data_IF_076184320652
#
_entry.id   IF_076184320652
#
_cell.length_a   1.000
_cell.length_b   1.000
_cell.length_c   1.000
_cell.angle_alpha   90.00
_cell.angle_beta   90.00
_cell.angle_gamma   90.00
#
_symmetry.space_group_name_H-M   'P 1'
#
loop_
_entity.id
_entity.type
_entity.pdbx_description
1 polymer ?
#
# COMPACT_ATOMS: atom_id res chain seq x y z
N UNK A 1 -34.85 -30.89 5.36
CA UNK A 1 -34.38 -29.41 5.64
C UNK A 1 -33.18 -29.79 7.06
N UNK A 2 -31.93 -29.23 6.56
CA UNK A 2 -30.95 -29.23 7.64
C UNK A 2 -30.44 -27.70 7.83
N UNK A 3 -30.91 -28.19 9.30
CA UNK A 3 -30.50 -26.82 10.04
C UNK A 3 -29.31 -27.07 10.64
N UNK A 4 -28.10 -25.94 9.53
CA UNK A 4 -27.13 -25.76 10.06
C UNK A 4 -27.06 -25.44 11.34
N UNK A 5 -26.43 -25.55 12.54
CA UNK A 5 -26.54 -24.57 13.82
C UNK A 5 -25.12 -24.31 13.65
N UNK A 6 -25.05 -22.97 13.17
CA UNK A 6 -23.80 -22.40 14.13
C UNK A 6 -23.27 -22.37 15.27
N UNK A 7 -22.23 -22.69 15.24
CA UNK A 7 -21.37 -22.49 16.63
C UNK A 7 -21.23 -21.34 17.01
N UNK A 8 -21.63 -21.36 18.63
CA UNK A 8 -21.50 -19.69 19.54
C UNK A 8 -20.38 -19.44 19.38
N UNK A 9 -19.39 -19.80 19.06
CA UNK A 9 -18.08 -18.94 18.79
C UNK A 9 -17.78 -18.45 17.25
N UNK A 10 -18.35 -19.21 15.91
CA UNK A 10 -18.60 -18.63 15.05
C UNK A 10 -19.62 -17.20 14.73
N UNK A 11 -20.54 -17.08 15.66
CA UNK A 11 -21.48 -16.07 15.80
C UNK A 11 -20.83 -14.88 16.61
N UNK A 12 -19.45 -15.05 18.19
CA UNK A 12 -19.28 -14.32 18.53
C UNK A 12 -17.94 -13.39 17.86
N UNK A 13 -17.24 -14.13 17.03
CA UNK A 13 -16.06 -14.02 15.59
C UNK A 13 -16.48 -12.66 15.30
N UNK A 14 -17.91 -13.09 14.05
CA UNK A 14 -18.70 -12.63 13.25
C UNK A 14 -19.19 -11.36 13.59
N UNK A 15 -19.56 -11.26 15.32
CA UNK A 15 -20.22 -9.94 15.58
C UNK A 15 -18.98 -8.74 16.08
N UNK A 16 -17.63 -9.22 16.61
CA UNK A 16 -16.52 -8.62 16.75
C UNK A 16 -16.49 -7.89 15.53
N UNK A 17 -15.71 -8.46 14.40
CA UNK A 17 -15.26 -8.06 13.21
C UNK A 17 -16.12 -7.42 12.83
N UNK A 18 -17.74 -7.04 12.48
CA UNK A 18 -18.62 -6.49 12.10
C UNK A 18 -18.87 -5.22 12.98
N UNK A 19 -17.80 -5.21 14.28
CA UNK A 19 -18.68 -3.99 15.34
C UNK A 19 -17.29 -3.08 15.31
N UNK A 20 -15.81 -4.17 15.10
CA UNK A 20 -14.42 -2.93 15.03
C UNK A 20 -13.81 -3.53 13.89
N UNK A 21 -14.22 -3.01 12.55
CA UNK A 21 -13.62 -3.79 11.40
C UNK A 21 -12.16 -3.43 11.37
N UNK A 22 -11.57 -2.21 11.37
CA UNK A 22 -10.94 -1.25 11.17
C UNK A 22 -9.37 -2.15 12.42
N UNK A 23 -10.20 -2.39 13.83
CA UNK A 23 -9.34 -2.24 14.63
C UNK A 23 -8.84 -3.85 14.55
N UNK A 24 -9.95 -4.90 13.85
CA UNK A 24 -9.73 -6.35 13.59
C UNK A 24 -8.45 -5.93 12.39
N UNK A 25 -8.95 -5.39 11.80
CA UNK A 25 -7.74 -5.53 10.78
C UNK A 25 -5.88 -4.74 10.59
N UNK A 26 -6.12 -3.50 11.38
CA UNK A 26 -4.89 -3.72 11.86
C UNK A 26 -4.23 -4.32 13.14
N UNK A 27 -4.65 -4.64 13.89
CA UNK A 27 -4.07 -5.69 14.97
C UNK A 27 -3.83 -7.22 14.25
N UNK A 28 -4.68 -7.54 13.61
CA UNK A 28 -4.28 -9.15 12.82
C UNK A 28 -3.17 -8.60 11.51
N UNK A 29 -2.87 -7.72 11.04
CA UNK A 29 -2.15 -7.28 10.10
C UNK A 29 -0.61 -7.10 10.61
N UNK A 30 -0.97 -6.36 11.51
CA UNK A 30 0.41 -6.24 12.22
C UNK A 30 0.96 -7.34 13.35
N UNK A 31 -0.08 -8.29 14.00
CA UNK A 31 0.55 -9.12 14.32
C UNK A 31 1.01 -10.86 13.67
N UNK A 32 0.57 -10.69 12.49
CA UNK A 32 1.24 -11.99 11.66
C UNK A 32 2.11 -11.10 10.74
N UNK A 33 1.99 -10.25 10.25
CA UNK A 33 3.27 -10.22 9.71
C UNK A 33 4.55 -9.78 10.47
N UNK A 34 4.38 -9.09 11.49
CA UNK A 34 5.51 -9.17 12.86
C UNK A 34 6.02 -10.19 13.45
N UNK A 35 5.00 -11.19 12.92
CA UNK A 35 5.51 -12.64 13.99
C UNK A 35 6.49 -13.45 12.59
N UNK A 36 5.87 -12.91 11.56
CA UNK A 36 6.71 -13.68 10.20
C UNK A 36 8.13 -12.84 9.98
N UNK A 37 8.08 -11.81 10.36
CA UNK A 37 9.47 -10.56 10.37
C UNK A 37 10.51 -10.96 11.31
N UNK A 38 9.68 -11.26 12.90
CA UNK A 38 10.52 -11.92 13.90
C UNK A 38 11.76 -12.32 13.73
N UNK A 39 11.62 -13.64 12.93
CA UNK A 39 12.58 -14.89 12.80
C UNK A 39 14.02 -13.87 12.06
N UNK A 40 13.48 -12.84 11.26
CA UNK A 40 14.72 -11.88 10.68
C UNK A 40 15.19 -11.21 11.15
N UNK A 41 14.82 -10.43 12.06
CA UNK A 41 15.15 -9.64 13.01
C UNK A 41 15.93 -10.63 14.36
N UNK A 42 15.71 -11.25 14.83
CA UNK A 42 16.20 -12.12 15.91
C UNK A 42 16.97 -13.13 15.21
N UNK A 43 17.67 -13.89 14.02
CA UNK A 43 18.02 -14.54 13.60
C UNK A 43 18.84 -13.59 12.64
N UNK A 44 19.17 -12.30 12.94
CA UNK A 44 19.85 -11.93 12.29
C UNK A 44 21.29 -12.36 11.18
N UNK A 45 21.61 -12.63 9.93
CA UNK A 45 22.61 -12.81 9.28
C UNK A 45 23.12 -14.32 9.49
N UNK A 46 22.22 -15.38 9.97
CA UNK A 46 21.95 -16.70 10.34
C UNK A 46 20.95 -17.67 8.99
N UNK A 47 20.17 -16.77 8.67
CA UNK A 47 19.05 -17.60 7.78
C UNK A 47 19.18 -17.35 6.41
N UNK A 48 19.45 -18.51 6.28
CA UNK A 48 19.44 -18.66 4.33
C UNK A 48 19.05 -17.70 3.84
N UNK A 49 18.84 -17.34 2.46
CA UNK A 49 18.56 -15.76 1.87
C UNK A 49 17.33 -16.10 1.12
N UNK A 50 17.42 -17.40 0.95
CA UNK A 50 15.71 -17.80 0.51
C UNK A 50 15.01 -18.09 1.49
N UNK A 51 14.90 -18.54 2.77
CA UNK A 51 14.38 -18.15 3.57
C UNK A 51 13.74 -16.79 4.01
N UNK A 52 14.90 -15.82 3.89
CA UNK A 52 14.50 -14.68 4.82
C UNK A 52 13.90 -13.89 3.30
N UNK A 53 14.03 -14.30 2.40
CA UNK A 53 12.70 -13.82 0.82
C UNK A 53 12.05 -13.91 1.23
N UNK A 54 11.22 -15.69 1.35
CA UNK A 54 9.91 -15.97 1.50
C UNK A 54 9.20 -15.27 2.88
N UNK A 55 10.02 -14.72 3.93
CA UNK A 55 9.50 -14.29 5.26
C UNK A 55 9.37 -13.13 4.41
N UNK A 56 10.15 -12.26 4.14
CA UNK A 56 9.61 -11.02 3.44
C UNK A 56 8.44 -10.54 2.65
N UNK A 57 8.52 -11.85 1.71
CA UNK A 57 7.27 -11.73 1.00
C UNK A 57 5.94 -12.05 1.42
N UNK A 58 6.00 -13.13 2.56
CA UNK A 58 5.06 -13.55 3.01
C UNK A 58 4.49 -12.93 4.00
N UNK A 59 5.05 -12.01 4.55
CA UNK A 59 4.50 -11.05 5.59
C UNK A 59 4.37 -9.51 4.71
N UNK A 60 4.85 -9.52 3.82
CA UNK A 60 4.01 -8.52 2.22
C UNK A 60 2.85 -8.68 2.46
N UNK A 61 2.05 -9.93 2.02
CA UNK A 61 0.99 -10.12 1.46
C UNK A 61 -0.38 -10.41 2.86
N UNK A 62 0.32 -10.08 4.14
CA UNK A 62 -0.50 -10.53 5.05
C UNK A 62 -1.37 -9.05 5.07
N UNK A 63 -1.20 -7.89 4.31
CA UNK A 63 -2.24 -7.34 4.58
C UNK A 63 -3.54 -7.53 3.71
N UNK A 64 -3.68 -7.88 2.19
CA UNK A 64 -4.41 -8.19 1.99
C UNK A 64 -5.16 -9.83 1.97
N UNK A 65 -4.41 -10.72 2.38
CA UNK A 65 -4.57 -11.98 3.36
C UNK A 65 -5.48 -11.79 4.54
N UNK A 66 -5.09 -10.53 5.23
CA UNK A 66 -5.90 -10.51 6.42
C UNK A 66 -8.03 -9.45 5.80
N UNK A 67 -7.35 -8.94 4.67
CA UNK A 67 -8.52 -8.03 4.14
C UNK A 67 -9.64 -9.00 3.47
N UNK A 68 -8.70 -9.93 2.81
CA UNK A 68 -9.92 -10.89 2.00
C UNK A 68 -10.60 -12.19 3.04
N UNK A 69 -10.57 -12.34 4.56
CA UNK A 69 -10.78 -12.85 5.22
C UNK A 69 -11.78 -12.45 6.18
N UNK A 70 -11.41 -10.64 6.44
CA UNK A 70 -12.22 -10.12 7.18
C UNK A 70 -13.37 -10.00 6.07
N UNK A 71 -13.07 -9.61 4.81
CA UNK A 71 -14.22 -9.37 3.81
C UNK A 71 -15.12 -10.79 3.76
N UNK A 72 -14.58 -11.89 3.72
CA UNK A 72 -15.50 -12.81 3.55
C UNK A 72 -16.22 -13.03 4.59
N UNK A 73 -15.49 -12.99 6.22
CA UNK A 73 -16.04 -13.23 7.65
C UNK A 73 -18.09 -12.22 7.34
N UNK A 74 -17.69 -10.52 7.07
CA UNK A 74 -18.94 -10.12 6.87
C UNK A 74 -19.86 -10.02 5.78
N UNK A 75 -18.84 -10.53 4.68
CA UNK A 75 -20.35 -10.31 3.04
C UNK A 75 -20.09 -11.54 2.27
N UNK A 76 -19.25 -12.35 2.78
CA UNK A 76 -18.95 -13.67 2.17
C UNK A 76 -18.50 -14.03 0.72
N UNK A 77 -18.44 -14.59 -0.26
CA UNK A 77 -17.77 -14.98 -1.57
C UNK A 77 -17.95 -13.57 -2.24
N UNK A 78 -19.45 -13.51 -2.40
CA UNK A 78 -19.97 -11.90 -2.91
C UNK A 78 -18.80 -10.81 -2.65
N UNK A 79 -18.89 -10.43 -1.19
CA UNK A 79 -17.98 -9.81 -1.00
C UNK A 79 -16.42 -9.57 -1.72
N UNK A 80 -15.94 -11.02 -1.16
CA UNK A 80 -14.35 -11.29 -2.04
C UNK A 80 -14.35 -10.93 -3.44
N UNK A 81 -15.46 -11.35 -4.44
CA UNK A 81 -15.64 -11.47 -5.37
C UNK A 81 -15.23 -9.66 -5.96
N UNK A 82 -15.88 -8.95 -5.30
CA UNK A 82 -16.14 -7.93 -5.70
C UNK A 82 -14.79 -7.11 -5.29
N UNK A 83 -14.04 -7.38 -3.99
CA UNK A 83 -12.60 -6.77 -3.44
C UNK A 83 -11.56 -7.07 -4.91
N UNK A 84 -11.81 -8.52 -5.16
CA UNK A 84 -10.96 -9.22 -6.13
C UNK A 84 -11.07 -7.99 -7.43
N UNK A 85 -12.02 -7.59 -7.84
CA UNK A 85 -12.54 -7.31 -8.86
C UNK A 85 -12.18 -5.69 -9.26
N UNK A 86 -12.10 -5.12 -7.84
CA UNK A 86 -11.53 -3.84 -8.15
C UNK A 86 -10.04 -3.72 -8.57
N UNK A 87 -9.31 -4.86 -8.85
CA UNK A 87 -7.89 -5.21 -9.41
C UNK A 87 -7.75 -5.36 -10.82
N UNK A 88 -8.70 -5.63 -11.31
CA UNK A 88 -9.39 -5.84 -12.88
C UNK A 88 -10.18 -4.34 -13.02
N UNK A 89 -10.07 -3.42 -12.40
CA UNK A 89 -10.79 -2.18 -13.02
C UNK A 89 -9.81 -1.01 -14.00
N UNK A 90 -9.97 -1.86 -15.11
CA UNK A 90 -8.77 -1.13 -15.72
C UNK A 90 -9.54 0.18 -16.94
N UNK A 91 -11.26 0.12 -16.84
CA UNK A 91 -11.47 1.42 -17.66
C UNK A 91 -12.00 1.91 -16.88
N UNK A 92 -10.73 2.95 -16.68
CA UNK A 92 -10.34 4.19 -16.16
C UNK A 92 -10.32 5.35 -17.13
N UNK A 93 -10.34 6.66 -16.81
CA UNK A 93 -9.88 7.71 -18.43
C UNK A 93 -7.93 7.59 -18.21
N UNK A 94 -7.59 7.64 -19.78
CA UNK A 94 -6.44 7.54 -20.03
C UNK A 94 -5.05 8.32 -18.88
N UNK A 95 -5.58 9.62 -19.05
CA UNK A 95 -5.37 10.74 -18.13
C UNK A 95 -4.41 10.12 -16.44
N UNK A 96 -4.94 9.24 -15.72
CA UNK A 96 -4.76 8.30 -15.06
C UNK A 96 -3.74 7.50 -15.08
N UNK A 97 -3.44 6.70 -16.19
CA UNK A 97 -2.19 5.93 -16.77
C UNK A 97 -1.19 6.78 -16.79
N UNK A 98 -1.57 8.03 -17.40
CA UNK A 98 -0.24 9.01 -17.22
C UNK A 98 -0.12 9.86 -16.42
N UNK A 99 -0.65 10.16 -15.48
CA UNK A 99 -0.33 10.05 -13.98
C UNK A 99 0.95 9.02 -13.23
N UNK A 100 0.33 7.75 -13.33
CA UNK A 100 1.39 6.27 -13.04
C UNK A 100 2.36 6.41 -13.81
N UNK A 101 2.92 7.03 -14.77
CA UNK A 101 4.04 6.80 -15.26
C UNK A 101 4.60 8.20 -15.03
N UNK A 102 3.86 9.16 -14.43
CA UNK A 102 4.73 10.33 -14.05
C UNK A 102 5.43 10.59 -12.68
N UNK A 103 5.00 9.73 -11.79
CA UNK A 103 5.95 9.54 -10.49
C UNK A 103 7.34 8.80 -10.61
N UNK A 104 7.57 8.37 -11.50
CA UNK A 104 8.51 7.45 -11.34
C UNK A 104 9.49 8.66 -12.28
N UNK A 105 9.40 10.05 -12.60
CA UNK A 105 10.00 11.24 -13.19
C UNK A 105 10.73 11.61 -11.86
N UNK A 106 10.14 11.56 -10.65
CA UNK A 106 10.62 11.92 -9.41
C UNK A 106 11.71 11.38 -8.89
N UNK A 107 12.32 10.47 -9.40
CA UNK A 107 13.84 9.70 -9.34
C UNK A 107 14.94 10.35 -10.07
N UNK A 108 14.46 10.39 -10.83
CA UNK A 108 15.82 11.29 -11.94
C UNK A 108 15.87 12.29 -11.52
N UNK A 109 14.54 13.02 -11.52
CA UNK A 109 14.70 14.83 -10.43
C UNK A 109 15.34 14.78 -9.24
N UNK A 110 14.86 13.75 -8.47
CA UNK A 110 15.77 13.65 -6.82
C UNK A 110 17.18 13.88 -7.70
N UNK A 111 17.43 12.70 -8.15
CA UNK A 111 19.05 12.34 -8.42
C UNK A 111 19.68 13.69 -9.11
N UNK A 112 18.69 14.34 -9.58
CA UNK A 112 19.99 15.68 -10.55
C UNK A 112 19.77 16.55 -9.62
N UNK A 113 18.40 16.58 -8.90
CA UNK A 113 18.89 17.78 -7.84
C UNK A 113 20.25 17.60 -6.60
N UNK A 114 19.94 15.93 -6.17
CA UNK A 114 20.86 15.70 -5.26
C UNK A 114 22.32 16.10 -5.60
N UNK A 115 22.88 16.07 -6.80
CA UNK A 115 23.91 16.08 -7.81
C UNK A 115 24.20 17.59 -7.60
N UNK A 116 23.33 18.51 -8.24
CA UNK A 116 23.24 19.75 -7.86
C UNK A 116 23.73 19.84 -6.79
N UNK A 117 23.10 19.93 -5.80
CA UNK A 117 23.60 20.18 -3.99
C UNK A 117 24.62 19.44 -3.17
N UNK A 118 25.81 18.94 -4.99
CA UNK A 118 26.90 18.46 -4.02
C UNK A 118 27.15 17.18 -4.03
N UNK A 119 26.00 16.26 -3.80
CA UNK A 119 25.77 14.76 -3.41
C UNK A 119 26.46 14.12 -4.87
N UNK A 120 26.80 12.53 -4.20
CA UNK A 120 27.98 11.89 -5.00
C UNK A 120 26.83 11.58 -6.69
N UNK A 121 27.35 11.55 -7.97
CA UNK A 121 26.58 10.92 -8.65
C UNK A 121 26.35 9.34 -8.48
N UNK A 122 25.24 9.03 -9.15
CA UNK A 122 24.99 7.55 -8.68
C UNK A 122 25.49 6.68 -9.97
N UNK A 123 26.48 5.78 -9.33
CA UNK A 123 26.74 4.78 -10.55
C UNK A 123 25.39 3.97 -11.26
N UNK A 124 24.40 4.16 -11.62
CA UNK A 124 23.44 3.07 -12.24
C UNK A 124 24.25 2.32 -13.18
N UNK A 125 24.52 1.16 -12.67
CA UNK A 125 24.68 -0.64 -13.27
C UNK A 125 23.51 -1.33 -13.54
N UNK A 126 22.64 -0.99 -13.38
CA UNK A 126 21.50 -1.53 -13.74
C UNK A 126 20.97 -1.40 -14.78
N UNK A 127 20.77 -2.58 -15.79
CA UNK A 127 20.15 -2.67 -16.75
C UNK A 127 18.54 -1.80 -16.67
N UNK A 128 17.95 -1.44 -17.92
CA UNK A 128 16.63 -1.10 -18.09
C UNK A 128 15.87 -2.09 -18.09
N UNK A 129 16.16 -3.51 -18.17
CA UNK A 129 15.49 -5.01 -17.97
C UNK A 129 16.30 -5.43 -16.27
N UNK A 130 16.89 -4.90 -15.55
CA UNK A 130 16.39 -5.06 -14.28
C UNK A 130 15.70 -4.46 -13.45
N UNK A 131 15.37 -2.92 -14.26
CA UNK A 131 14.49 -1.63 -13.75
C UNK A 131 12.99 -2.70 -14.06
N UNK A 132 12.89 -2.79 -15.01
CA UNK A 132 11.44 -3.34 -15.48
C UNK A 132 10.82 -4.81 -14.66
N UNK A 133 12.20 -5.78 -14.56
CA UNK A 133 11.81 -6.83 -14.12
C UNK A 133 11.90 -6.79 -12.31
N UNK A 134 12.61 -5.69 -12.14
CA UNK A 134 11.70 -5.42 -11.21
C UNK A 134 10.51 -4.38 -10.59
N UNK A 135 9.88 -3.86 -11.54
CA UNK A 135 8.86 -3.43 -11.51
C UNK A 135 7.74 -4.43 -11.35
N UNK A 136 7.65 -5.10 -12.49
CA UNK A 136 7.35 -6.33 -12.68
C UNK A 136 6.76 -6.95 -11.43
N UNK A 137 8.17 -7.70 -10.71
CA UNK A 137 8.46 -8.29 -9.49
C UNK A 137 7.53 -7.44 -8.50
N UNK A 138 7.46 -6.05 -8.50
CA UNK A 138 7.10 -5.51 -7.72
C UNK A 138 5.26 -5.20 -7.71
N UNK A 139 5.28 -5.18 -8.41
CA UNK A 139 3.40 -5.46 -8.80
C UNK A 139 2.60 -6.79 -7.93
N UNK A 140 3.72 -7.90 -8.82
CA UNK A 140 2.94 -9.32 -8.29
C UNK A 140 4.92 -10.27 -8.68
N UNK A 141 5.08 -11.29 -7.50
CA UNK A 141 4.60 -11.46 -6.43
C UNK A 141 4.60 -10.61 -5.30
N UNK A 142 5.75 -9.48 -5.50
CA UNK A 142 6.01 -8.60 -4.75
C UNK A 142 4.74 -8.46 -3.87
N UNK A 143 5.00 -6.32 -3.10
CA UNK A 143 4.05 -6.18 -1.86
C UNK A 143 2.98 -5.50 -2.72
N UNK A 144 2.92 -4.75 -3.76
CA UNK A 144 2.18 -3.86 -4.26
C UNK A 144 0.68 -4.22 -3.87
N UNK A 145 0.51 -5.40 -4.56
CA UNK A 145 -1.20 -6.50 -4.68
C UNK A 145 -1.28 -6.77 -3.47
N UNK A 146 0.06 -7.56 -2.83
CA UNK A 146 0.00 -8.11 -1.39
C UNK A 146 -0.36 -6.68 -0.48
N UNK A 147 -0.09 -5.39 0.06
CA UNK A 147 -0.61 -4.72 0.42
C UNK A 147 -1.86 -4.16 -0.07
N UNK A 148 -2.13 -3.05 -1.17
CA UNK A 148 -3.32 -2.86 -1.46
C UNK A 148 -4.66 -2.88 -1.09
N UNK A 149 -4.86 -4.55 -1.72
CA UNK A 149 -6.03 -4.78 -1.28
C UNK A 149 -6.54 -4.72 0.11
N UNK A 150 -5.43 -4.95 1.14
CA UNK A 150 -5.85 -4.69 2.14
C UNK A 150 -5.81 -2.81 2.71
N UNK A 151 -4.79 -2.47 2.53
CA UNK A 151 -4.54 -0.85 2.95
C UNK A 151 -6.00 0.28 2.30
N UNK A 152 -5.99 -0.30 0.70
CA UNK A 152 -6.87 0.96 0.14
C UNK A 152 -8.04 0.10 0.09
N UNK A 153 -8.37 -1.47 0.09
CA UNK A 153 -9.29 -1.89 -0.60
C UNK A 153 -10.50 -2.08 0.36
N UNK A 154 -9.79 -2.28 2.22
CA UNK A 154 -10.00 -2.46 3.09
C UNK A 154 -10.06 -1.30 4.12
N UNK A 155 -9.16 -1.00 4.78
CA UNK A 155 -8.72 -0.06 6.11
C UNK A 155 -9.08 1.37 5.53
N UNK A 156 -8.98 2.25 3.91
CA UNK A 156 -8.71 3.27 3.41
C UNK A 156 -10.48 3.33 3.36
N UNK A 157 -11.73 2.74 2.90
CA UNK A 157 -12.99 2.78 2.52
C UNK A 157 -13.86 2.96 3.82
N UNK A 158 -12.98 2.34 5.16
CA UNK A 158 -13.74 2.34 6.49
C UNK A 158 -13.26 3.39 7.21
N UNK A 159 -12.29 4.24 7.44
CA UNK A 159 -11.60 5.37 7.47
C UNK A 159 -12.47 6.47 6.89
N UNK A 160 -12.75 6.48 5.27
CA UNK A 160 -13.62 7.45 4.73
C UNK A 160 -14.71 7.32 5.13
N UNK A 161 -15.60 6.46 6.32
CA UNK A 161 -16.92 6.31 6.61
C UNK A 161 -17.09 7.46 7.26
N UNK A 162 -15.83 8.15 8.26
CA UNK A 162 -16.44 9.07 9.44
C UNK A 162 -15.83 9.96 8.64
N UNK A 163 -14.52 10.38 8.01
CA UNK A 163 -13.67 11.44 7.62
C UNK A 163 -13.42 11.27 6.38
N UNK A 164 -12.77 12.87 6.26
CA UNK A 164 -12.50 13.27 4.90
C UNK A 164 -11.39 12.37 4.76
N UNK A 165 -11.24 12.36 3.07
CA UNK A 165 -10.07 11.29 2.66
C UNK A 165 -8.76 11.60 2.87
N UNK A 166 -8.55 12.78 2.93
CA UNK A 166 -7.41 13.70 3.66
C UNK A 166 -6.59 12.92 5.18
N UNK A 167 -7.81 13.29 5.69
CA UNK A 167 -8.12 12.49 7.01
C UNK A 167 -7.51 11.29 7.38
N UNK A 168 -8.20 10.49 5.95
CA UNK A 168 -8.45 8.95 6.33
C UNK A 168 -6.46 8.38 5.61
N UNK A 169 -6.68 9.39 4.66
CA UNK A 169 -4.56 9.09 4.20
C UNK A 169 -3.88 9.62 5.04
N UNK A 170 -4.09 10.95 5.84
CA UNK A 170 -3.00 11.12 6.84
C UNK A 170 -3.14 10.43 7.81
N UNK A 171 -4.07 9.35 8.18
CA UNK A 171 -4.08 8.34 9.50
C UNK A 171 -3.10 7.29 9.00
N UNK A 172 -3.64 6.98 7.55
CA UNK A 172 -3.48 5.56 7.31
C UNK A 172 -1.95 5.47 6.95
N UNK A 173 -1.49 6.78 6.44
CA UNK A 173 -0.30 7.02 6.09
C UNK A 173 1.60 6.43 7.01
N UNK A 174 0.93 7.07 8.48
CA UNK A 174 1.65 6.62 9.62
C UNK A 174 1.93 4.78 9.95
N UNK A 175 0.67 4.46 9.94
CA UNK A 175 -0.08 3.43 10.36
C UNK A 175 0.88 2.66 9.24
N UNK A 176 0.61 2.21 8.18
CA UNK A 176 1.34 1.93 6.94
C UNK A 176 2.89 1.43 7.32
N UNK A 177 3.47 2.83 7.13
CA UNK A 177 4.73 3.27 7.19
C UNK A 177 5.10 2.54 8.41
N UNK A 178 4.74 2.36 9.17
CA UNK A 178 4.98 1.82 10.69
C UNK A 178 4.97 0.08 10.80
N UNK A 179 3.58 -0.04 9.91
CA UNK A 179 3.79 -1.50 9.58
C UNK A 179 5.25 -2.20 9.20
N UNK A 180 6.33 -1.24 8.50
CA UNK A 180 7.28 -1.53 7.82
C UNK A 180 8.62 -1.56 8.63
N UNK A 181 8.35 -1.33 10.13
CA UNK A 181 9.47 -1.34 11.08
C UNK A 181 10.40 -2.24 11.19
N UNK A 182 9.71 -3.53 11.31
CA UNK A 182 10.92 -4.71 11.25
C UNK A 182 11.94 -4.81 10.30
N UNK A 183 11.20 -4.61 9.07
CA UNK A 183 11.94 -4.59 7.76
C UNK A 183 13.46 -3.86 7.69
N UNK A 184 13.21 -2.84 8.95
CA UNK A 184 14.38 -1.21 8.97
C UNK A 184 15.79 -1.76 10.05
N UNK A 185 14.87 -3.14 11.22
CA UNK A 185 15.54 -3.24 12.33
C UNK A 185 16.18 -4.44 11.68
N UNK A 186 16.65 -5.27 10.51
CA UNK A 186 17.16 -6.16 10.13
C UNK A 186 18.53 -5.34 9.70
N UNK A 187 18.79 -4.41 9.29
CA UNK A 187 19.46 -3.28 8.96
C UNK A 187 20.39 -4.18 7.55
N UNK A 188 19.26 -4.18 6.61
CA UNK A 188 20.11 -4.61 5.39
C UNK A 188 20.64 -3.47 4.94
N UNK A 189 21.36 -3.39 3.79
CA UNK A 189 22.52 -2.26 3.35
C UNK A 189 21.39 -1.64 2.69
N UNK A 190 20.04 -1.96 1.88
CA UNK A 190 19.10 -1.59 1.06
C UNK A 190 18.17 -0.74 2.21
N UNK A 191 17.96 -0.95 3.46
CA UNK A 191 16.94 -0.46 4.07
C UNK A 191 17.67 0.08 5.72
N UNK A 192 18.70 0.64 5.40
CA UNK A 192 19.18 1.30 6.99
C UNK A 192 18.49 2.29 7.98
N UNK A 193 18.35 1.79 8.76
CA UNK A 193 18.15 2.19 10.00
C UNK A 193 17.55 3.82 10.06
N UNK A 194 18.63 4.84 9.26
CA UNK A 194 18.59 6.45 9.49
C UNK A 194 17.43 6.45 8.66
N UNK A 195 17.15 6.52 7.45
CA UNK A 195 16.18 6.18 6.43
C UNK A 195 14.90 6.04 6.97
N UNK A 196 14.78 5.41 8.32
CA UNK A 196 13.49 4.94 8.55
C UNK A 196 12.32 6.74 8.39
N UNK A 197 12.82 7.62 9.42
CA UNK A 197 12.33 9.25 9.30
C UNK A 197 11.81 9.28 7.89
N UNK A 198 12.84 9.43 6.76
CA UNK A 198 12.03 10.20 5.50
C UNK A 198 11.28 8.91 4.88
N UNK A 199 11.54 7.32 4.75
CA UNK A 199 10.15 6.18 4.61
C UNK A 199 9.67 6.58 5.02
N UNK A 200 9.21 7.38 6.64
CA UNK A 200 7.46 7.30 7.25
C UNK A 200 7.10 8.44 6.70
N UNK A 201 7.45 9.54 6.30
CA UNK A 201 7.24 10.62 5.71
C UNK A 201 6.94 10.18 3.78
N UNK A 202 7.31 9.63 3.31
CA UNK A 202 7.12 9.15 2.49
C UNK A 202 5.88 8.54 2.02
N UNK A 203 6.01 7.88 2.80
CA UNK A 203 4.72 6.78 3.21
C UNK A 203 3.49 7.42 3.48
N UNK A 204 3.65 8.66 4.61
CA UNK A 204 2.30 9.67 4.44
C UNK A 204 1.89 10.34 3.10
N UNK A 205 2.92 11.08 2.48
CA UNK A 205 2.63 11.74 1.33
C UNK A 205 2.11 10.75 0.05
N UNK A 206 3.01 9.39 -0.03
CA UNK A 206 2.08 8.25 -0.89
C UNK A 206 0.80 7.95 -0.65
N UNK A 207 0.57 7.64 0.93
CA UNK A 207 -1.06 7.21 1.14
C UNK A 207 -1.64 8.64 0.75
N UNK A 208 -1.48 9.58 0.35
CA UNK A 208 -2.12 11.15 0.19
C UNK A 208 -2.56 10.37 -1.68
N UNK A 209 -1.18 10.77 -1.94
CA UNK A 209 -1.45 10.26 -3.78
C UNK A 209 -2.61 8.75 -4.45
N UNK A 210 -1.65 7.86 -3.37
CA UNK A 210 -2.78 6.50 -3.68
C UNK A 210 -4.32 6.87 -3.31
N UNK A 211 -4.74 7.62 -2.36
CA UNK A 211 -6.13 7.84 -1.60
C UNK A 211 -7.04 8.45 -3.10
N UNK A 212 -5.87 9.84 -3.07
CA UNK A 212 -6.24 10.24 -4.47
C UNK A 212 -6.38 9.65 -6.05
N UNK A 213 -5.36 8.95 -6.42
CA UNK A 213 -5.98 8.17 -7.31
C UNK A 213 -6.86 6.65 -7.18
N UNK A 214 -6.85 6.34 -5.88
CA UNK A 214 -8.31 6.00 -5.42
C UNK A 214 -9.71 5.89 -5.96
N UNK A 215 -9.48 7.29 -4.86
CA UNK A 215 -11.13 8.22 -5.27
C UNK A 215 -11.17 8.55 -6.31
N UNK A 216 -10.45 8.82 -6.86
CA UNK A 216 -10.67 9.47 -8.25
C UNK A 216 -10.83 9.02 -9.97
N UNK A 217 -10.35 7.14 -9.44
CA UNK A 217 -11.12 6.44 -10.54
C UNK A 217 -12.17 5.33 -10.13
N UNK A 218 -12.49 5.99 -9.02
CA UNK A 218 -14.15 5.55 -8.51
C UNK A 218 -13.16 3.84 -7.50
N UNK A 219 -12.49 3.81 -7.19
CA UNK A 219 -11.87 2.41 -6.51
C UNK A 219 -10.99 1.51 -7.30
N UNK A 220 -10.82 1.93 -8.33
CA UNK A 220 -9.61 0.97 -9.32
C UNK A 220 -8.58 0.86 -8.22
N UNK A 221 -8.32 -0.93 -7.78
CA UNK A 221 -7.25 -1.04 -7.04
C UNK A 221 -5.81 -1.41 -8.38
N UNK A 222 -6.01 -1.30 -9.57
CA UNK A 222 -5.10 -1.47 -10.68
C UNK A 222 -4.58 -0.43 -11.06
N UNK A 223 -4.64 0.71 -10.95
CA UNK A 223 -4.15 1.99 -10.72
C UNK A 223 -3.34 1.81 -9.25
N UNK A 224 -4.37 1.97 -8.63
CA UNK A 224 -3.20 1.96 -6.75
C UNK A 224 -2.08 1.24 -7.11
N UNK A 225 -2.13 -0.06 -7.24
CA UNK A 225 -1.12 -0.84 -7.50
C UNK A 225 0.17 -0.66 -8.07
N UNK A 226 -0.09 -0.25 -9.53
CA UNK A 226 0.50 0.16 -10.45
C UNK A 226 1.51 1.61 -10.40
N UNK A 227 0.63 2.65 -9.28
CA UNK A 227 1.58 3.97 -8.70
C UNK A 227 1.89 3.43 -7.64
N UNK A 228 1.70 2.26 -6.42
CA UNK A 228 2.52 1.85 -5.27
C UNK A 228 3.66 1.01 -6.25
N UNK A 229 3.71 0.15 -7.15
CA UNK A 229 5.05 -0.67 -7.76
C UNK A 229 5.85 0.87 -8.24
N UNK A 230 5.37 1.54 -9.04
CA UNK A 230 6.36 2.86 -9.67
C UNK A 230 7.03 3.75 -8.32
N UNK A 231 6.29 3.31 -7.78
CA UNK A 231 7.13 4.54 -6.21
C UNK A 231 8.03 3.56 -5.47
N UNK A 232 7.57 2.06 -5.34
CA UNK A 232 8.83 1.08 -5.43
C UNK A 232 10.25 1.12 -6.05
N UNK A 233 10.04 1.63 -7.21
CA UNK A 233 11.61 1.87 -7.88
C UNK A 233 12.87 2.83 -7.51
N UNK A 234 12.28 3.75 -6.48
CA UNK A 234 13.67 4.65 -6.21
C UNK A 234 14.16 3.88 -5.36
N UNK A 235 13.45 3.01 -4.26
CA UNK A 235 13.83 1.62 -3.27
C UNK A 235 14.98 0.80 -4.33
N UNK A 236 14.66 0.27 -5.00
CA UNK A 236 15.41 -0.54 -5.67
C UNK A 236 16.36 -0.20 -6.79
N UNK A 237 16.37 1.07 -7.33
CA UNK A 237 17.20 1.65 -8.23
C UNK A 237 18.38 3.05 -7.45
N UNK A 238 17.64 3.54 -5.94
CA UNK A 238 18.36 4.45 -5.27
C UNK A 238 18.75 3.88 -4.05
N UNK A 239 18.63 2.69 -3.66
CA UNK A 239 19.30 1.91 -2.46
C UNK A 239 19.56 0.63 -2.84
N UNK A 240 19.55 -0.25 -4.19
CA UNK A 240 20.39 -1.53 -4.50
C UNK A 240 21.83 -1.42 -4.24
N UNK A 241 22.64 -0.67 -4.97
CA UNK A 241 23.46 -0.33 -5.20
C UNK A 241 24.36 0.68 -4.18
N UNK A 242 23.62 2.05 -4.11
CA UNK A 242 24.30 3.03 -2.79
C UNK A 242 23.55 3.52 -1.86
N UNK A 243 23.70 2.21 -0.80
CA UNK A 243 22.90 2.05 0.28
C UNK A 243 23.87 3.41 1.41
N UNK A 244 25.15 4.00 1.08
CA UNK A 244 25.74 4.98 2.26
C UNK A 244 25.23 6.54 1.54
N UNK A 245 25.50 6.59 0.46
CA UNK A 245 25.28 7.99 -0.61
C UNK A 245 23.78 7.73 -0.77
N UNK A 246 22.76 7.37 -0.59
CA UNK A 246 21.38 7.22 -0.94
C UNK A 246 20.56 8.43 0.31
N UNK A 247 21.81 8.71 1.39
CA UNK A 247 20.66 9.44 2.60
C UNK A 247 19.96 10.63 1.98
N UNK A 248 20.65 11.85 1.46
CA UNK A 248 20.72 13.38 0.27
C UNK A 248 19.61 12.56 -0.44
N UNK A 249 19.76 11.87 -1.44
CA UNK A 249 18.96 11.80 -2.59
C UNK A 249 17.60 11.29 -2.14
N UNK A 250 17.59 10.64 -1.14
CA UNK A 250 16.38 9.92 -0.67
C UNK A 250 15.56 10.93 0.09
N UNK A 251 15.53 11.71 1.12
CA UNK A 251 15.39 12.84 1.29
C UNK A 251 14.63 13.99 0.78
N UNK A 252 15.25 14.15 -0.68
CA UNK A 252 15.31 15.09 -1.36
C UNK A 252 13.99 14.56 -2.54
N UNK A 253 13.71 12.89 -2.88
CA UNK A 253 12.54 12.43 -3.06
C UNK A 253 11.52 12.48 -2.56
N UNK A 254 11.71 12.27 -0.82
CA UNK A 254 10.74 12.58 0.14
C UNK A 254 10.23 14.00 -0.07
N UNK A 255 10.84 14.93 -0.15
CA UNK A 255 10.84 16.52 -0.19
C UNK A 255 9.72 16.92 -1.49
N UNK A 256 9.71 15.93 -2.57
CA UNK A 256 9.52 15.53 -4.32
C UNK A 256 8.06 15.17 -3.43
N UNK A 257 7.72 14.09 -3.04
CA UNK A 257 6.62 13.41 -2.85
C UNK A 257 5.52 13.94 -1.96
N UNK A 258 5.84 14.66 -0.93
CA UNK A 258 5.61 15.52 -0.12
C UNK A 258 5.15 17.17 -0.66
N UNK A 259 5.92 18.01 -1.71
CA UNK A 259 5.43 18.83 -2.34
C UNK A 259 3.84 18.26 -3.93
N UNK A 260 4.45 17.05 -3.85
CA UNK A 260 3.54 16.44 -4.83
C UNK A 260 1.79 16.44 -4.30
N UNK A 261 2.49 15.66 -2.93
CA UNK A 261 0.66 15.47 -2.30
C UNK A 261 0.21 16.73 -1.99
N UNK A 262 0.95 17.44 -1.57
CA UNK A 262 0.19 19.18 -0.89
C UNK A 262 -0.17 19.68 -2.39
N UNK A 263 0.65 20.04 -3.62
CA UNK A 263 0.02 20.33 -4.92
C UNK A 263 -1.55 19.59 -5.05
N UNK A 264 -1.63 18.01 -5.09
CA UNK A 264 -3.00 17.37 -5.64
C UNK A 264 -3.56 18.05 -4.27
N UNK A 265 -3.48 17.73 -3.35
CA UNK A 265 -4.44 18.40 -2.13
C UNK A 265 -4.75 19.61 -2.16
N UNK A 266 -4.20 20.40 -2.75
CA UNK A 266 -4.43 21.72 -3.17
C UNK A 266 -5.36 22.12 -4.43
N UNK A 267 -5.71 20.91 -5.41
CA UNK A 267 -6.17 21.23 -6.38
C UNK A 267 -7.29 20.41 -6.01
N UNK A 268 -7.32 19.37 -5.29
CA UNK A 268 -8.71 18.34 -5.21
C UNK A 268 -9.17 18.45 -4.03
N UNK A 269 -8.94 19.22 -3.43
CA UNK A 269 -9.78 19.69 -1.88
C UNK A 269 -9.33 18.38 -0.72
N UNK A 270 -9.62 18.99 0.43
CA UNK A 270 -9.19 17.38 1.61
C UNK A 270 -10.19 16.45 1.50
N UNK A 271 -11.63 17.38 1.30
CA UNK A 271 -13.30 16.35 1.31
C UNK A 271 -13.10 15.09 0.63
N UNK A 272 -12.57 14.82 -0.48
CA UNK A 272 -12.71 13.71 -1.43
C UNK A 272 -11.48 13.52 -2.00
N UNK A 273 -10.21 14.25 -2.13
CA UNK A 273 -9.41 13.81 -2.69
C UNK A 273 -9.15 13.89 -4.67
N UNK A 274 -10.57 14.36 -4.51
CA UNK A 274 -10.92 14.38 -5.80
C UNK A 274 -11.87 14.91 -6.93
N UNK A 275 -11.70 16.03 -7.87
CA UNK A 275 -12.89 17.00 -8.62
C UNK A 275 -14.38 16.24 -8.65
N UNK A 276 -13.72 15.15 -9.27
CA UNK A 276 -15.11 14.83 -10.23
C UNK A 276 -15.81 13.51 -9.39
N UNK A 277 -15.02 12.61 -8.71
CA UNK A 277 -15.86 11.53 -7.58
C UNK A 277 -15.69 11.83 -6.41
N UNK A 278 -17.30 11.13 -5.34
CA UNK A 278 -16.82 11.27 -4.07
C UNK A 278 -15.85 9.94 -3.62
N UNK A 279 -15.89 10.50 -1.82
CA UNK A 279 -14.63 9.01 -1.84
C UNK A 279 -15.60 7.99 -1.63
N UNK A 280 -14.60 6.89 -1.82
CA UNK A 280 -15.15 5.45 -1.74
C UNK A 280 -15.39 5.40 -0.39
N UNK A 281 -16.24 4.37 -0.09
CA UNK A 281 -16.33 4.28 1.68
C UNK A 281 -16.50 2.44 1.73
N UNK A 282 -17.25 2.12 2.76
CA UNK A 282 -17.16 0.86 3.16
C UNK A 282 -18.87 0.63 2.66
N UNK A 283 -19.44 1.05 2.28
CA UNK A 283 -20.88 0.46 1.39
C UNK A 283 -20.14 0.53 0.05
N UNK A 284 -19.30 1.21 -0.50
CA UNK A 284 -18.75 0.55 -1.99
C UNK A 284 -18.08 -0.54 -2.14
N UNK A 285 -17.61 -1.32 -1.49
CA UNK A 285 -17.57 -2.44 -1.19
C UNK A 285 -18.11 -3.46 -0.91
N UNK A 286 -19.46 -3.39 0.00
CA UNK A 286 -20.63 -4.09 0.28
C UNK A 286 -21.17 -5.12 -1.00
N UNK A 287 -21.58 -6.03 -0.95
CA UNK A 287 -22.62 -6.99 -2.32
C UNK A 287 -23.76 -5.55 -2.45
N UNK A 288 -24.45 -5.49 -3.45
CA UNK A 288 -25.33 -5.04 -3.96
C UNK A 288 -26.22 -6.15 -3.29
N UNK A 289 -27.42 -5.82 -2.87
CA UNK A 289 -28.75 -6.94 -2.47
C UNK A 289 -29.22 -7.07 -3.94
N UNK A 290 -29.70 -8.62 -3.69
CA UNK A 290 -30.57 -9.37 -4.77
C UNK A 290 -31.31 -8.15 -4.69
N UNK A 291 -31.77 -7.61 -6.53
CA UNK A 291 -33.47 -7.18 -6.70
C UNK A 291 -34.28 -7.97 -6.00
N UNK A 292 -35.00 -7.63 -5.20
CA UNK A 292 -36.63 -8.58 -4.47
C UNK A 292 -37.18 -8.59 -5.92
N UNK A 293 -37.06 -10.24 -5.83
CA UNK A 293 -38.25 -10.61 -6.84
C UNK A 293 -39.86 -9.68 -7.20
N UNK A 294 -39.84 -8.96 -7.75
CA UNK A 294 -41.44 -8.05 -8.33
C UNK A 294 -42.10 -9.46 -8.11
N UNK A 295 -43.03 -9.12 -6.96
CA UNK A 295 -44.17 -10.12 -6.55
C UNK A 295 -45.54 -9.81 -7.12
#
# INVERSE_FOLDING_TARGET
MSIRSSSPAQSRTSSLVQRHPLACFFVLTYLAAWCLWAPLVLLRGTLPAAVAFILVLLGGWVPSTVAIVLVAIMHGRRGVRRLLGRLVKWRVGLRWYAVVLILPLLVPLGLGLSILFGGPAPTVDSSIIAVLVGFVFSIFPGSAVGEELGWRGFALPHLQDSRSALAAALILGPIWGSWHFPLFMIGSESRPLILFPAFMLSAIALSVLLTWIYNSTAGSLLLVVLLHATANLPITVLLGPLAIDAVQPYWIFTALLIITAAVVVGFTGPANLSRTQRKQTSEDIRPVPNPVPAT
#
